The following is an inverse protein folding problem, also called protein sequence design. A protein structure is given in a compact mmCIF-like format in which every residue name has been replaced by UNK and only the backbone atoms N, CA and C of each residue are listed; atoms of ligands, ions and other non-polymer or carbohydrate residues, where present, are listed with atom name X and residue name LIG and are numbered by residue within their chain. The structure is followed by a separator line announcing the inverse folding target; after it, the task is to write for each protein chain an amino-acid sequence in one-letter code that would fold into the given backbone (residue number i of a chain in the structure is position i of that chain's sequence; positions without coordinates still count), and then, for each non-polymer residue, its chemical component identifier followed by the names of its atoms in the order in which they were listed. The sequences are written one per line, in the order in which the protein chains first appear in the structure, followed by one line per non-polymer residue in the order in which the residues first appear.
data_IF_771997893870
#
_entry.id   IF_771997893870
#
_cell.length_a   1.000
_cell.length_b   1.000
_cell.length_c   1.000
_cell.angle_alpha   90.00
_cell.angle_beta   90.00
_cell.angle_gamma   90.00
#
_symmetry.space_group_name_H-M   'P 1'
#
loop_
_entity.id
_entity.type
_entity.pdbx_description
1 polymer ?
#
# COMPACT_ATOMS: atom_id res chain seq x y z
N UNK A 1 -4.58 -12.41 -5.69
CA UNK A 1 -4.43 -11.55 -4.74
C UNK A 1 -2.61 -11.42 -5.36
N UNK A 2 -2.20 -12.75 -5.43
CA UNK A 2 -0.11 -11.86 -5.67
C UNK A 2 -0.18 -11.41 -7.44
N UNK A 3 -1.11 -12.61 -8.60
CA UNK A 3 -1.13 -12.05 -9.36
C UNK A 3 -1.32 -10.36 -9.67
N UNK A 4 -2.69 -10.36 -8.89
CA UNK A 4 -3.38 -8.80 -8.49
C UNK A 4 -2.12 -7.76 -8.59
N UNK A 5 -1.64 -7.93 -7.42
CA UNK A 5 -0.58 -6.79 -7.37
C UNK A 5 0.60 -6.77 -7.98
N UNK A 6 0.93 -8.19 -8.36
CA UNK A 6 1.88 -7.56 -9.42
C UNK A 6 1.80 -7.51 -10.99
N UNK A 7 0.66 -7.19 -10.91
CA UNK A 7 0.42 -7.05 -12.18
C UNK A 7 -0.50 -5.78 -12.66
N UNK A 8 -1.06 -5.06 -11.99
CA UNK A 8 -1.13 -3.84 -11.41
C UNK A 8 -1.05 -2.90 -10.68
N UNK A 9 -0.07 -3.61 -9.63
CA UNK A 9 0.61 -2.39 -8.61
C UNK A 9 1.65 -2.85 -8.39
N UNK A 10 2.61 -3.66 -9.57
CA UNK A 10 3.67 -3.88 -9.39
C UNK A 10 4.90 -2.93 -9.32
N UNK A 11 6.12 -2.97 -9.84
CA UNK A 11 6.93 -1.61 -9.79
C UNK A 11 7.12 -1.16 -10.97
N UNK A 12 6.05 -0.88 -11.93
CA UNK A 12 5.49 0.31 -13.20
C UNK A 12 3.54 0.52 -12.81
N UNK A 13 3.40 1.93 -12.54
CA UNK A 13 2.36 1.64 -11.97
C UNK A 13 1.89 2.62 -13.10
N UNK A 14 0.08 2.56 -13.12
CA UNK A 14 -0.75 4.02 -13.85
C UNK A 14 -1.60 3.76 -13.14
N UNK A 15 -2.83 4.82 -13.41
CA UNK A 15 -4.11 5.40 -12.72
C UNK A 15 -4.90 3.72 -12.99
N UNK A 16 -4.83 3.33 -14.37
CA UNK A 16 -5.69 2.25 -14.79
C UNK A 16 -5.36 1.49 -13.97
N UNK A 17 -4.15 0.73 -13.74
CA UNK A 17 -3.38 -0.81 -13.32
C UNK A 17 -4.08 -0.58 -11.33
N UNK A 18 -3.84 0.67 -11.08
CA UNK A 18 -4.12 0.85 -9.86
C UNK A 18 -5.01 0.99 -9.35
N UNK A 19 -6.61 1.45 -10.22
CA UNK A 19 -7.78 1.06 -10.18
C UNK A 19 -8.39 -0.31 -10.23
N UNK A 20 -7.76 -1.07 -11.41
CA UNK A 20 -8.39 -2.20 -11.21
C UNK A 20 -7.35 -3.13 -10.13
N UNK A 21 -6.56 -3.13 -9.71
CA UNK A 21 -5.69 -3.17 -8.29
C UNK A 21 -6.97 -2.93 -7.18
N UNK A 22 -7.09 -1.98 -6.82
CA UNK A 22 -8.25 -1.38 -5.69
C UNK A 22 -9.65 -2.42 -6.04
N UNK A 23 -10.01 -2.35 -7.21
CA UNK A 23 -11.23 -2.81 -7.27
C UNK A 23 -11.42 -4.30 -6.98
N UNK A 24 -9.89 -5.15 -7.63
CA UNK A 24 -10.23 -6.65 -6.98
C UNK A 24 -9.55 -7.25 -5.87
N UNK A 25 -8.93 -5.99 -5.05
CA UNK A 25 -8.68 -6.43 -3.78
C UNK A 25 -10.18 -6.18 -3.30
N UNK A 26 -11.45 -5.45 -2.83
CA UNK A 26 -12.71 -5.25 -2.69
C UNK A 26 -13.24 -6.55 -2.89
N UNK A 27 -13.07 -7.06 -4.18
CA UNK A 27 -13.88 -8.16 -4.77
C UNK A 27 -12.97 -9.44 -4.10
N UNK A 28 -11.28 -10.02 -3.44
CA UNK A 28 -11.34 -10.99 -2.82
C UNK A 28 -11.51 -10.27 -1.25
N UNK A 29 -11.53 -9.44 -0.87
CA UNK A 29 -12.14 -9.20 0.81
C UNK A 29 -13.56 -10.03 1.19
N UNK A 30 -14.42 -9.42 0.11
CA UNK A 30 -15.65 -9.95 0.10
C UNK A 30 -15.83 -11.80 -0.06
N UNK A 31 -14.98 -12.19 -1.12
CA UNK A 31 -14.80 -13.75 -1.15
C UNK A 31 -14.46 -14.34 -0.01
N UNK A 32 -13.18 -13.73 0.70
CA UNK A 32 -12.73 -14.39 1.85
C UNK A 32 -13.69 -14.05 2.61
N UNK A 33 -14.26 -12.99 3.26
CA UNK A 33 -15.42 -13.00 4.20
C UNK A 33 -16.55 -13.85 3.90
N UNK A 34 -16.95 -14.20 3.11
CA UNK A 34 -17.76 -15.92 2.67
C UNK A 34 -16.90 -17.43 2.66
N UNK A 35 -15.54 -17.23 2.74
CA UNK A 35 -14.88 -18.95 2.78
C UNK A 35 -14.67 -18.59 4.16
N UNK A 36 -15.14 -20.35 5.13
CA UNK A 36 -14.92 -20.64 6.06
C UNK A 36 -13.93 -21.26 6.11
N UNK A 37 -12.90 -21.38 6.96
CA UNK A 37 -11.32 -21.74 7.64
C UNK A 37 -11.89 -23.12 7.94
N UNK A 38 -11.77 -24.52 7.15
CA UNK A 38 -12.24 -25.68 7.60
C UNK A 38 -11.67 -25.95 8.45
N UNK A 39 -11.81 -27.06 9.65
CA UNK A 39 -11.74 -27.57 11.08
C UNK A 39 -11.91 -26.22 12.47
N UNK A 40 -12.62 -24.88 12.10
CA UNK A 40 -12.85 -23.73 12.54
C UNK A 40 -12.59 -24.27 14.39
N UNK A 41 -13.44 -25.32 14.45
CA UNK A 41 -13.31 -26.19 16.06
C UNK A 41 -12.51 -26.58 16.73
N UNK A 42 -11.30 -26.67 15.73
CA UNK A 42 -10.13 -27.55 16.35
C UNK A 42 -8.67 -26.53 16.51
N UNK A 43 -8.82 -25.14 17.49
CA UNK A 43 -7.54 -24.48 17.13
C UNK A 43 -6.00 -25.20 17.05
N UNK A 44 -6.07 -25.69 17.92
CA UNK A 44 -4.54 -26.95 17.34
C UNK A 44 -4.14 -27.11 16.45
N UNK A 45 -3.45 -26.62 15.56
CA UNK A 45 -2.11 -26.48 14.77
C UNK A 45 -3.07 -26.44 13.53
N UNK A 46 -4.63 -25.78 13.21
CA UNK A 46 -5.26 -25.42 12.56
C UNK A 46 -4.71 -24.61 11.19
N UNK A 47 -3.98 -24.68 10.34
CA UNK A 47 -3.44 -24.38 8.74
C UNK A 47 -3.90 -23.82 7.82
N UNK A 48 -5.04 -24.55 7.84
CA UNK A 48 -6.25 -23.41 6.89
C UNK A 48 -6.57 -22.23 7.47
N UNK A 49 -6.54 -22.50 9.11
CA UNK A 49 -7.19 -20.81 9.70
C UNK A 49 -5.90 -19.78 10.00
N UNK A 50 -4.83 -20.34 10.18
CA UNK A 50 -4.06 -19.71 9.73
C UNK A 50 -3.36 -18.98 8.13
N UNK A 51 -3.69 -19.86 7.66
CA UNK A 51 -3.83 -19.40 6.21
C UNK A 51 -4.82 -17.93 5.60
N UNK A 52 -5.86 -17.98 6.00
CA UNK A 52 -7.51 -17.56 5.94
C UNK A 52 -6.74 -16.19 6.70
N UNK A 53 -6.73 -15.96 8.08
CA UNK A 53 -5.90 -14.84 8.43
C UNK A 53 -4.66 -14.30 8.04
N UNK A 54 -3.45 -14.87 7.51
CA UNK A 54 -2.33 -14.59 6.48
C UNK A 54 -3.25 -13.93 5.14
N UNK A 55 -3.75 -14.50 4.76
CA UNK A 55 -4.54 -13.87 3.14
C UNK A 55 -5.42 -12.33 3.60
N UNK A 56 -5.87 -12.70 4.68
CA UNK A 56 -6.63 -11.29 5.43
C UNK A 56 -5.86 -10.11 5.48
N UNK A 57 -5.11 -10.38 6.40
CA UNK A 57 -3.98 -9.54 6.31
C UNK A 57 -2.99 -9.15 5.40
N UNK A 58 -2.46 -10.12 4.38
CA UNK A 58 -1.90 -9.81 2.65
C UNK A 58 -3.24 -8.23 2.27
N UNK A 59 -4.07 -8.98 2.52
CA UNK A 59 -5.73 -8.51 1.35
C UNK A 59 -5.25 -7.06 2.15
N UNK A 60 -5.40 -6.57 3.12
CA UNK A 60 -5.53 -5.65 3.96
C UNK A 60 -4.84 -4.30 3.84
N UNK A 61 -3.76 -4.98 3.82
CA UNK A 61 -2.19 -4.35 3.78
C UNK A 61 -1.97 -4.13 2.29
N UNK A 62 -2.11 -5.08 1.27
CA UNK A 62 -2.39 -4.64 -0.37
C UNK A 62 -3.41 -3.10 -0.57
N UNK A 63 -4.61 -3.39 0.02
CA UNK A 63 -5.53 -2.24 -0.21
C UNK A 63 -5.18 -0.86 0.35
N UNK A 64 -4.22 -1.01 1.53
CA UNK A 64 -3.04 0.66 1.94
C UNK A 64 -2.20 0.90 0.79
N UNK A 65 -1.47 -0.25 0.23
CA UNK A 65 -0.40 0.22 -0.41
C UNK A 65 -1.36 0.93 -1.64
N UNK A 66 -2.43 0.03 -2.05
CA UNK A 66 -2.46 0.45 -3.63
C UNK A 66 -3.70 2.22 -3.50
N UNK A 67 -4.02 2.22 -2.29
CA UNK A 67 -4.59 3.41 -1.95
C UNK A 67 -3.60 4.15 -1.74
N UNK A 68 -2.45 4.06 -1.27
CA UNK A 68 -1.17 5.33 -0.89
C UNK A 68 -0.65 5.26 -2.80
N UNK A 69 -0.48 4.38 -3.22
CA UNK A 69 0.33 4.50 -4.80
C UNK A 69 -1.05 5.49 -5.51
N UNK A 70 -2.21 5.39 -5.07
CA UNK A 70 -3.14 5.88 -6.24
C UNK A 70 -3.36 7.79 -5.85
N UNK A 71 -2.92 7.89 -4.63
CA UNK A 71 -2.87 9.36 -3.88
C UNK A 71 -1.19 10.04 -4.24
N UNK A 72 -0.21 9.12 -4.44
CA UNK A 72 1.21 10.00 -5.25
C UNK A 72 1.02 9.83 -6.36
N UNK A 73 1.04 10.83 -7.00
CA UNK A 73 0.95 11.57 -8.51
C UNK A 73 2.23 12.14 -8.67
N UNK A 74 3.37 10.90 -8.52
CA UNK A 74 5.13 11.22 -8.57
C UNK A 74 6.06 10.47 -8.95
N UNK A 75 6.76 9.96 -9.26
CA UNK A 75 7.93 8.92 -9.55
C UNK A 75 9.07 9.00 -8.48
N UNK A 76 9.15 8.93 -7.35
CA UNK A 76 10.62 8.28 -6.58
C UNK A 76 10.94 6.98 -5.87
N UNK A 77 11.92 7.06 -5.78
CA UNK A 77 12.55 5.59 -5.30
C UNK A 77 11.43 4.47 -5.49
N UNK A 78 11.07 3.55 -4.87
CA UNK A 78 10.36 2.04 -5.25
C UNK A 78 9.10 2.06 -6.06
N UNK A 79 8.36 3.96 -5.72
CA UNK A 79 7.50 4.37 -6.33
C UNK A 79 7.39 4.93 -7.63
N UNK A 80 7.37 4.18 -9.01
CA UNK A 80 7.00 4.74 -10.09
C UNK A 80 5.94 4.88 -10.94
N UNK A 81 5.47 5.82 -11.59
CA UNK A 81 4.15 6.20 -12.10
C UNK A 81 4.48 6.24 -13.52
N UNK A 82 3.80 5.43 -14.90
CA UNK A 82 4.57 5.80 -16.34
C UNK A 82 3.23 7.27 -16.62
N UNK A 83 2.25 7.72 -15.60
CA UNK A 83 1.12 9.04 -15.94
C UNK A 83 1.68 10.13 -15.20
N UNK A 84 3.31 9.73 -13.95
CA UNK A 84 3.31 11.09 -13.71
C UNK A 84 4.68 10.55 -13.18
N UNK A 85 5.91 10.97 -14.16
CA UNK A 85 6.96 10.69 -14.18
C UNK A 85 7.89 11.54 -13.66
N UNK A 86 7.46 12.69 -13.38
CA UNK A 86 8.22 13.72 -12.75
C UNK A 86 8.59 13.08 -11.06
N UNK A 87 9.84 13.05 -10.31
CA UNK A 87 9.92 13.11 -8.97
C UNK A 87 9.50 14.12 -8.06
N UNK A 88 8.87 14.98 -8.68
CA UNK A 88 8.39 16.35 -7.37
C UNK A 88 9.72 16.81 -6.89
N UNK A 89 9.31 17.69 -5.87
CA UNK A 89 10.24 18.70 -5.44
C UNK A 89 10.99 18.04 -3.71
N UNK A 90 11.99 17.97 -3.52
CA UNK A 90 12.60 17.25 -2.25
C UNK A 90 11.79 18.31 -0.78
N UNK A 91 11.89 19.53 -1.19
CA UNK A 91 11.77 20.13 0.18
C UNK A 91 10.10 20.26 0.10
N UNK A 92 9.15 20.00 -0.45
CA UNK A 92 7.98 19.70 -0.10
C UNK A 92 7.53 18.29 -0.02
N UNK A 93 8.55 17.30 0.51
CA UNK A 93 8.25 15.78 0.15
C UNK A 93 7.55 15.80 1.32
N UNK A 94 6.12 14.74 1.03
CA UNK A 94 5.30 14.23 2.35
C UNK A 94 5.31 12.17 2.30
N UNK A 95 5.53 12.06 3.61
CA UNK A 95 5.00 10.29 3.58
C UNK A 95 3.27 10.08 3.31
N UNK A 96 2.84 9.33 2.96
CA UNK A 96 1.67 8.74 2.96
C UNK A 96 1.21 7.97 4.23
N UNK A 97 0.01 8.46 4.59
CA UNK A 97 -0.56 7.78 5.75
C UNK A 97 -1.58 7.33 5.75
N UNK A 98 -2.13 5.90 5.56
CA UNK A 98 -3.57 5.37 5.41
C UNK A 98 -3.66 5.16 7.09
N UNK A 99 -5.48 5.41 7.05
CA UNK A 99 -6.01 4.97 8.35
C UNK A 99 -7.33 4.32 8.11
N UNK A 100 -7.48 3.43 8.66
CA UNK A 100 -9.02 3.00 8.89
C UNK A 100 -10.08 2.97 9.29
N UNK A 101 -10.97 3.96 9.12
CA UNK A 101 -11.76 4.38 9.87
C UNK A 101 -13.42 4.39 9.58
N UNK A 102 -14.41 3.76 10.44
CA UNK A 102 -15.46 3.54 9.91
C UNK A 102 -15.52 2.31 8.25
N UNK A 103 -14.83 1.57 8.72
CA UNK A 103 -14.46 0.80 7.19
C UNK A 103 -14.10 1.53 6.07
N UNK A 104 -14.14 2.36 5.54
CA UNK A 104 -13.18 3.54 4.99
C UNK A 104 -11.77 3.25 5.03
N UNK A 105 -10.77 3.19 4.11
CA UNK A 105 -9.43 4.14 3.80
C UNK A 105 -9.39 5.52 3.93
N UNK A 106 -9.07 6.15 4.68
CA UNK A 106 -8.96 7.56 4.75
C UNK A 106 -6.95 7.64 4.43
N UNK A 107 -6.81 8.44 3.32
CA UNK A 107 -5.30 9.05 2.83
C UNK A 107 -4.97 10.38 2.78
N UNK A 108 -3.69 10.32 3.73
CA UNK A 108 -3.19 11.96 3.92
C UNK A 108 -2.03 11.89 3.49
N UNK A 109 -1.58 12.87 2.89
CA UNK A 109 0.03 13.46 2.58
C UNK A 109 0.22 13.93 4.16
N UNK A 110 0.94 13.88 4.38
CA UNK A 110 1.96 14.39 5.72
C UNK A 110 3.40 15.34 5.21
N UNK A 111 3.47 16.22 5.61
CA UNK A 111 4.81 16.92 4.91
C UNK A 111 5.33 16.28 6.15
N UNK A 112 7.16 15.96 5.30
CA UNK A 112 8.08 15.47 5.77
C UNK A 112 9.32 16.74 6.74
N UNK A 113 8.95 16.33 8.05
CA UNK A 113 10.07 17.28 9.12
C UNK A 113 11.33 17.35 8.56
N UNK A 114 12.02 18.04 7.93
CA UNK A 114 13.63 18.15 7.93
C UNK A 114 14.14 18.43 9.44
N UNK A 115 14.69 17.32 10.26
CA UNK A 115 15.18 17.95 11.42
C UNK A 115 16.65 17.39 11.78
N UNK A 116 17.60 17.39 10.77
CA UNK A 116 19.03 16.87 10.30
C UNK A 116 19.53 17.39 9.19
N UNK A 117 19.04 16.72 7.91
CA UNK A 117 19.30 17.47 7.01
C UNK A 117 18.20 17.66 5.66
N UNK A 118 18.50 19.13 5.53
CA UNK A 118 17.71 19.53 4.28
C UNK A 118 17.89 19.46 3.17
N UNK A 119 16.81 19.45 2.00
CA UNK A 119 17.05 18.96 0.54
C UNK A 119 18.09 20.54 0.13
N UNK A 120 19.28 20.15 -0.72
CA UNK A 120 19.77 21.77 -1.60
C UNK A 120 21.07 21.80 0.19
N UNK A 121 20.78 21.41 1.23
CA UNK A 121 22.33 21.88 2.24
C UNK A 121 23.16 20.89 2.44
N UNK A 122 24.69 21.04 1.87
CA UNK A 122 25.63 19.91 2.44
C UNK A 122 25.08 19.95 3.68
N UNK A 123 25.36 18.48 3.88
CA UNK A 123 24.68 17.81 5.73
C UNK A 123 25.24 18.46 6.12
N UNK A 124 25.94 18.43 7.73
CA UNK A 124 26.81 18.52 8.90
C UNK A 124 28.23 17.62 8.37
N UNK A 125 29.13 18.31 8.45
CA UNK A 125 30.86 17.90 8.17
C UNK A 125 30.86 17.08 9.22
N UNK A 126 31.05 15.76 9.10
CA UNK A 126 31.63 14.82 9.89
C UNK A 126 32.73 14.68 10.85
N UNK A 127 32.82 15.38 11.44
CA UNK A 127 33.99 15.78 12.57
C UNK A 127 34.43 14.58 13.36
#
# INVERSE_FOLDING_TARGET
MFATMWDDAGIVRDAAGLSRAAAALVDLDGELAHTQASGAREREFNLAWHDWLNLSNLIAVSRSIVRAGIARENSRGAHWRRDFTDPGDLASSTYTRVRQRDGALEVEAIPVRFTRVCPGEAGPAAG
#
